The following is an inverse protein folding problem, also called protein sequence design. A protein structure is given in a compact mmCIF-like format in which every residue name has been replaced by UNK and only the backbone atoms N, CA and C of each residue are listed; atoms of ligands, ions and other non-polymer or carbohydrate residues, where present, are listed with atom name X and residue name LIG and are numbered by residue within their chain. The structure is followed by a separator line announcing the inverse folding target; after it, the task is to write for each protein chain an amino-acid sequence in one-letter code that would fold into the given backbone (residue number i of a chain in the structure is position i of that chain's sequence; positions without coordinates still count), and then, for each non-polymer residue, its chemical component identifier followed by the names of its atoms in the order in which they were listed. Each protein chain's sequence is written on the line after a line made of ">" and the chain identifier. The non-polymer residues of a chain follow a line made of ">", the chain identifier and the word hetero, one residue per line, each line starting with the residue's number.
data_IF_606170655293
#
_entry.id   IF_606170655293
#
_cell.length_a   1.000
_cell.length_b   1.000
_cell.length_c   1.000
_cell.angle_alpha   90.00
_cell.angle_beta   90.00
_cell.angle_gamma   90.00
#
_symmetry.space_group_name_H-M   'P 1'
#
loop_
_entity.id
_entity.type
_entity.pdbx_description
1 polymer ?
#
# COMPACT_ATOMS: atom_id res chain seq x y z
N UNK A 1 -3.62 19.29 -6.44
CA UNK A 1 -4.73 19.67 -5.59
C UNK A 1 -4.76 18.64 -4.30
N UNK A 2 -4.85 18.74 -3.47
CA UNK A 2 -5.16 17.67 -2.53
C UNK A 2 -6.94 17.37 -2.12
N UNK A 3 -7.34 16.07 -2.23
CA UNK A 3 -8.67 15.84 -1.93
C UNK A 3 -9.25 15.06 -0.61
N UNK A 4 -10.27 15.54 0.30
CA UNK A 4 -10.66 14.49 1.33
C UNK A 4 -11.11 13.79 1.49
N UNK A 5 -11.07 12.65 1.17
CA UNK A 5 -12.23 11.60 1.07
C UNK A 5 -12.41 10.48 2.33
N UNK A 6 -13.44 10.12 2.98
CA UNK A 6 -14.40 9.79 3.46
C UNK A 6 -14.94 8.44 3.20
N UNK A 7 -14.70 7.85 3.82
CA UNK A 7 -15.42 6.19 3.32
C UNK A 7 -15.68 5.68 4.59
N UNK A 8 -17.24 5.14 4.70
CA UNK A 8 -18.31 5.09 6.23
C UNK A 8 -18.76 3.30 5.69
N UNK A 9 -18.54 2.42 6.37
CA UNK A 9 -19.62 1.04 5.93
C UNK A 9 -19.68 0.89 7.64
N UNK A 10 -21.47 1.00 7.57
CA UNK A 10 -22.45 0.72 8.41
C UNK A 10 -23.14 -0.02 8.48
N UNK A 11 -23.92 -1.52 8.62
CA UNK A 11 -24.36 -2.16 8.23
C UNK A 11 -24.26 -2.85 6.91
N UNK A 12 -25.45 -2.64 6.05
CA UNK A 12 -25.44 -2.55 4.58
C UNK A 12 -25.21 -1.52 3.66
N UNK A 13 -24.73 -0.21 4.36
CA UNK A 13 -24.81 1.15 3.70
C UNK A 13 -23.43 1.46 3.49
N UNK A 14 -22.87 1.90 2.65
CA UNK A 14 -21.43 2.18 2.00
C UNK A 14 -21.42 3.55 1.85
N UNK A 15 -21.12 4.35 2.58
CA UNK A 15 -21.24 5.80 2.16
C UNK A 15 -19.70 6.53 1.76
N UNK A 16 -19.54 7.54 0.82
CA UNK A 16 -18.46 8.05 0.55
C UNK A 16 -18.82 9.62 0.20
N UNK A 17 -18.05 10.22 1.04
CA UNK A 17 -17.81 11.93 0.58
C UNK A 17 -16.48 12.07 0.41
N UNK A 18 -16.61 12.66 -0.61
CA UNK A 18 -15.69 13.96 -0.88
C UNK A 18 -15.73 15.08 -0.63
N UNK A 19 -14.44 15.89 0.01
CA UNK A 19 -14.01 17.53 -0.27
C UNK A 19 -15.09 17.89 1.16
N UNK A 20 -15.62 17.28 1.93
CA UNK A 20 -16.87 17.35 2.88
C UNK A 20 -18.39 17.62 2.11
N UNK A 21 -18.35 17.11 0.77
CA UNK A 21 -18.98 17.68 0.11
C UNK A 21 -20.78 16.51 0.45
N UNK A 22 -21.58 16.55 -0.82
CA UNK A 22 -22.18 15.28 -0.95
C UNK A 22 -22.40 14.32 -0.99
N UNK A 23 -22.69 13.55 -0.02
CA UNK A 23 -22.36 12.03 0.76
C UNK A 23 -23.31 10.83 -0.72
N UNK A 24 -22.47 10.22 -1.00
CA UNK A 24 -23.09 8.88 -2.06
C UNK A 24 -22.99 7.63 -0.92
N UNK A 25 -23.81 7.06 -1.44
CA UNK A 25 -24.38 5.98 -0.52
C UNK A 25 -24.72 4.46 -1.38
N UNK A 26 -23.77 3.50 -1.66
CA UNK A 26 -24.39 2.28 -1.91
C UNK A 26 -24.75 1.60 -0.82
N UNK A 27 -26.20 0.45 -1.02
CA UNK A 27 -26.30 -0.73 -0.26
C UNK A 27 -25.94 -2.34 -0.68
N UNK A 28 -25.52 -2.52 -0.01
CA UNK A 28 -25.20 -4.03 -0.72
C UNK A 28 -26.01 -4.97 0.11
N UNK A 29 -26.68 -5.35 -1.16
CA UNK A 29 -27.09 -6.52 -1.69
C UNK A 29 -27.45 -8.12 -1.18
N UNK A 30 -26.08 -8.19 -0.39
CA UNK A 30 -25.74 -9.21 0.03
C UNK A 30 -26.58 -9.97 1.42
N UNK A 31 -26.45 -11.02 1.45
CA UNK A 31 -27.07 -11.58 2.88
C UNK A 31 -26.39 -10.63 4.26
N UNK A 32 -24.71 -10.99 4.11
CA UNK A 32 -24.54 -10.53 5.37
C UNK A 32 -24.47 -8.68 5.52
N UNK A 33 -25.07 -8.53 6.23
CA UNK A 33 -25.08 -7.00 7.06
C UNK A 33 -23.72 -6.36 7.35
N UNK A 34 -23.02 -7.02 8.19
CA UNK A 34 -21.25 -6.64 8.54
C UNK A 34 -20.20 -7.29 6.90
N UNK A 35 -18.96 -6.75 7.41
CA UNK A 35 -18.07 -7.29 6.68
C UNK A 35 -17.13 -7.94 7.87
N UNK A 36 -17.29 -9.68 7.50
CA UNK A 36 -16.68 -10.24 8.92
C UNK A 36 -14.96 -10.24 8.41
N UNK A 37 -14.03 -9.53 9.25
CA UNK A 37 -13.14 -9.37 9.70
C UNK A 37 -12.24 -10.82 10.25
N UNK A 38 -12.97 -11.35 10.47
CA UNK A 38 -12.53 -12.59 11.42
C UNK A 38 -11.53 -12.92 10.35
N UNK A 39 -11.94 -13.18 9.37
CA UNK A 39 -11.41 -13.88 8.55
C UNK A 39 -10.38 -13.08 7.24
N UNK A 40 -10.12 -11.63 7.56
CA UNK A 40 -9.64 -10.57 6.61
C UNK A 40 -7.95 -10.83 7.04
N UNK A 41 -7.42 -11.11 6.36
CA UNK A 41 -5.64 -11.39 6.73
C UNK A 41 -4.94 -10.03 5.63
N UNK A 42 -5.17 -8.82 4.84
CA UNK A 42 -4.83 -7.79 4.93
C UNK A 42 -5.99 -6.90 3.97
N UNK A 43 -5.42 -5.82 4.33
CA UNK A 43 -6.13 -4.52 3.70
C UNK A 43 -5.01 -3.52 3.11
N UNK A 44 -5.39 -3.94 1.83
CA UNK A 44 -4.23 -3.29 0.48
C UNK A 44 -4.76 -1.75 0.38
N UNK A 45 -3.94 -0.40 0.26
CA UNK A 45 -4.16 0.65 -0.48
C UNK A 45 -3.04 1.41 -1.33
N UNK A 46 -3.51 1.78 -2.24
CA UNK A 46 -3.17 2.52 -3.51
C UNK A 46 -2.67 0.57 -4.49
N UNK A 47 -2.99 -0.25 -4.57
CA UNK A 47 -2.45 -1.30 -5.47
C UNK A 47 -2.83 -2.51 -4.71
N UNK A 48 -2.67 -3.51 -5.61
CA UNK A 48 -2.72 -5.23 -5.53
C UNK A 48 -1.41 -6.00 -5.49
N UNK A 49 -1.21 -6.76 -5.18
CA UNK A 49 0.25 -7.85 -5.43
C UNK A 49 -0.50 -8.18 -6.89
N UNK A 50 0.51 -8.69 -7.66
CA UNK A 50 0.32 -9.20 -9.00
C UNK A 50 -0.52 -10.85 -8.82
N UNK A 51 -0.27 -11.67 -8.04
CA UNK A 51 -1.03 -12.78 -8.19
C UNK A 51 -2.68 -12.52 -7.41
N UNK A 52 -2.85 -11.66 -6.77
CA UNK A 52 -4.19 -11.20 -6.13
C UNK A 52 -4.97 -10.04 -7.03
N UNK A 53 -4.44 -9.40 -7.82
CA UNK A 53 -4.48 -8.91 -9.01
C UNK A 53 -5.35 -9.18 -10.26
N UNK A 54 -4.78 -9.82 -10.38
CA UNK A 54 -5.88 -10.86 -11.66
C UNK A 54 -6.38 -11.95 -11.31
N UNK A 55 -6.97 -12.39 -9.98
CA UNK A 55 -7.89 -12.68 -9.46
C UNK A 55 -9.21 -11.49 -9.24
N UNK A 56 -8.40 -10.58 -8.61
CA UNK A 56 -9.61 -9.23 -8.50
C UNK A 56 -10.23 -8.74 -9.84
N UNK A 57 -9.51 -8.90 -11.21
CA UNK A 57 -10.21 -8.49 -12.43
C UNK A 57 -11.05 -9.56 -12.83
N UNK A 58 -10.59 -10.74 -12.78
CA UNK A 58 -11.55 -11.91 -13.01
C UNK A 58 -13.27 -11.81 -12.29
N UNK A 59 -13.11 -11.54 -11.59
CA UNK A 59 -14.13 -11.42 -10.20
C UNK A 59 -14.79 -9.99 -10.35
N UNK A 60 -14.24 -9.28 -11.28
CA UNK A 60 -14.86 -7.75 -11.07
C UNK A 60 -14.63 -7.30 -10.28
N UNK A 61 -13.96 -7.30 -9.15
CA UNK A 61 -13.66 -6.64 -7.92
C UNK A 61 -13.15 -5.21 -7.73
N UNK A 62 -12.27 -5.25 -9.25
CA UNK A 62 -11.61 -3.97 -9.86
C UNK A 62 -11.98 -3.83 -11.15
N UNK A 63 -11.37 -2.81 -11.53
CA UNK A 63 -11.79 -2.59 -12.99
C UNK A 63 -10.37 -2.45 -14.01
N UNK A 64 -9.17 -1.61 -12.88
CA UNK A 64 -7.73 -1.60 -13.83
C UNK A 64 -6.86 -2.25 -12.84
N UNK A 65 -6.06 -3.24 -13.60
CA UNK A 65 -4.90 -3.65 -13.02
C UNK A 65 -3.98 -2.85 -12.28
N UNK A 66 -3.67 -1.19 -13.13
CA UNK A 66 -2.53 -0.01 -12.08
C UNK A 66 -2.83 -0.14 -11.13
N UNK A 67 -1.92 0.31 -10.29
CA UNK A 67 -1.67 0.89 -8.81
C UNK A 67 -1.87 1.99 -8.91
N UNK A 68 -2.43 3.29 -8.26
CA UNK A 68 -2.63 4.90 -8.03
C UNK A 68 -1.09 5.26 -7.55
N UNK A 69 -0.85 6.37 -8.76
CA UNK A 69 0.31 6.86 -8.69
C UNK A 69 0.08 8.69 -8.30
N UNK A 70 0.22 8.91 -7.28
CA UNK A 70 0.44 10.19 -7.01
C UNK A 70 0.53 10.12 -4.71
N UNK A 71 -0.12 11.24 -4.13
CA UNK A 71 -0.07 11.06 -3.01
C UNK A 71 -0.98 10.85 -2.30
N UNK A 72 -0.79 9.95 -1.23
CA UNK A 72 -1.61 10.06 -0.14
C UNK A 72 -1.29 10.61 1.11
N UNK A 73 -1.88 11.36 1.69
CA UNK A 73 -1.22 12.45 3.14
C UNK A 73 -2.58 12.15 4.53
N UNK A 74 -2.08 11.68 5.31
CA UNK A 74 -2.85 11.41 6.14
C UNK A 74 -4.06 10.32 6.53
N UNK A 75 -3.95 9.21 6.28
CA UNK A 75 -4.62 7.90 6.13
C UNK A 75 -4.74 7.41 7.11
N UNK A 76 -6.44 7.60 7.59
CA UNK A 76 -6.87 6.79 8.71
C UNK A 76 -8.06 5.54 8.26
N UNK A 77 -7.56 4.73 9.04
CA UNK A 77 -8.50 3.56 9.56
C UNK A 77 -9.26 3.12 10.46
N UNK A 78 -10.28 3.49 11.10
CA UNK A 78 -11.37 3.02 11.83
C UNK A 78 -10.79 4.24 13.11
N UNK A 79 -10.38 5.98 12.34
CA UNK A 79 -9.85 6.55 13.16
C UNK A 79 -8.64 6.76 13.82
N UNK A 80 -8.13 5.42 13.38
CA UNK A 80 -6.30 5.29 13.74
C UNK A 80 -5.83 5.98 12.65
N UNK A 81 -4.53 6.34 12.98
CA UNK A 81 -3.86 6.96 11.85
C UNK A 81 -3.06 6.03 11.39
N UNK A 82 -2.74 5.67 10.40
CA UNK A 82 -1.83 5.06 9.33
C UNK A 82 -0.09 5.11 9.04
N UNK A 83 0.69 4.78 10.04
CA UNK A 83 1.90 4.75 9.78
C UNK A 83 2.78 3.80 8.81
N UNK A 84 3.03 4.32 7.14
CA UNK A 84 3.01 3.92 6.45
C UNK A 84 4.78 3.63 6.60
N UNK A 85 5.17 3.94 7.86
CA UNK A 85 6.96 3.19 7.62
C UNK A 85 6.98 2.05 8.52
N UNK A 86 5.50 1.63 9.27
CA UNK A 86 5.58 0.14 10.14
C UNK A 86 4.53 -0.55 9.03
N UNK A 87 4.20 -0.59 8.04
CA UNK A 87 2.84 -1.71 7.43
C UNK A 87 4.06 -2.41 6.83
N UNK A 88 3.25 -3.79 6.74
CA UNK A 88 4.18 -5.32 7.00
C UNK A 88 4.52 -5.44 5.26
N UNK A 89 3.81 -4.59 4.35
CA UNK A 89 3.99 -4.75 3.10
C UNK A 89 4.28 -3.40 2.12
N UNK A 90 5.37 -2.79 1.88
CA UNK A 90 5.02 -1.32 0.92
C UNK A 90 6.20 -1.62 -0.15
N UNK A 91 5.32 -1.68 -0.97
CA UNK A 91 5.89 -1.27 -2.53
C UNK A 91 5.85 0.18 -3.21
N UNK A 92 6.82 0.71 -3.27
CA UNK A 92 7.53 1.94 -3.53
C UNK A 92 6.62 3.54 -3.10
N UNK A 93 6.76 3.04 -1.50
CA UNK A 93 5.77 4.68 -0.97
C UNK A 93 7.36 5.08 -0.67
N UNK A 94 7.11 6.15 -0.75
CA UNK A 94 8.10 7.30 -0.45
C UNK A 94 7.71 7.98 0.56
N UNK A 95 8.64 9.12 1.39
CA UNK A 95 8.17 10.00 2.06
C UNK A 95 8.13 11.56 1.09
N UNK A 96 7.17 11.94 1.06
CA UNK A 96 7.01 13.77 0.72
C UNK A 96 6.06 13.46 -0.43
N UNK A 97 5.78 14.87 -1.20
CA UNK A 97 4.71 15.11 -1.95
C UNK A 97 4.62 16.23 -2.67
N UNK A 98 6.11 17.25 -3.16
CA UNK A 98 5.95 17.96 -3.80
C UNK A 98 5.43 18.33 -4.89
N UNK A 99 5.49 19.44 -5.55
CA UNK A 99 4.39 19.33 -6.56
C UNK A 99 5.47 19.91 -7.76
N UNK A 100 6.72 20.03 -7.79
CA UNK A 100 7.50 20.33 -8.68
C UNK A 100 8.70 20.05 -8.41
N UNK A 101 9.09 18.72 -8.85
CA UNK A 101 9.84 18.26 -9.76
C UNK A 101 9.71 16.77 -10.35
N UNK A 102 9.94 16.43 -11.61
CA UNK A 102 10.10 14.89 -12.06
C UNK A 102 10.90 14.46 -11.03
N UNK A 103 10.48 13.87 -9.82
CA UNK A 103 11.11 12.79 -9.38
C UNK A 103 12.55 11.98 -9.67
N UNK A 104 13.30 13.38 -9.17
CA UNK A 104 14.82 12.24 -9.15
C UNK A 104 14.55 11.78 -8.13
N UNK A 105 14.51 10.65 -8.44
CA UNK A 105 15.10 9.26 -7.80
C UNK A 105 16.41 9.35 -7.69
N UNK A 106 16.97 9.46 -7.10
CA UNK A 106 18.35 9.69 -7.01
C UNK A 106 18.69 8.78 -5.17
N UNK A 107 20.35 8.35 -5.47
CA UNK A 107 20.77 7.32 -4.87
C UNK A 107 20.91 8.55 -3.24
N UNK A 108 21.14 9.30 -3.61
CA UNK A 108 21.40 10.09 -2.50
C UNK A 108 20.39 10.61 -1.39
N UNK A 109 18.56 10.50 -1.77
CA UNK A 109 17.48 10.72 -1.19
C UNK A 109 17.63 9.16 -0.79
N UNK A 110 17.61 7.77 -1.54
CA UNK A 110 17.27 6.22 -0.63
C UNK A 110 18.16 6.00 0.27
N UNK A 111 17.41 5.91 1.76
CA UNK A 111 18.21 5.05 2.63
C UNK A 111 18.31 3.29 2.39
N UNK A 112 19.24 2.97 1.69
CA UNK A 112 19.68 1.32 1.79
C UNK A 112 20.68 1.32 2.59
N UNK A 113 20.29 0.68 3.84
CA UNK A 113 20.74 0.85 4.94
C UNK A 113 22.19 -0.24 5.11
N UNK A 114 21.91 -1.85 4.54
CA UNK A 114 22.89 -3.07 4.23
C UNK A 114 22.85 -2.96 2.64
N UNK A 115 23.37 -2.15 1.83
CA UNK A 115 23.37 -2.20 0.61
C UNK A 115 23.58 -1.14 -0.38
N UNK A 116 23.69 -1.70 -1.18
CA UNK A 116 24.42 -0.27 -2.51
C UNK A 116 23.24 0.03 -3.86
N UNK A 117 22.73 0.99 -3.26
CA UNK A 117 21.48 2.29 -4.60
C UNK A 117 21.72 2.23 -6.14
N UNK A 118 21.21 1.58 -6.37
CA UNK A 118 21.59 1.94 -7.95
C UNK A 118 20.41 2.47 -8.64
N UNK A 119 20.76 3.49 -9.33
CA UNK A 119 19.45 4.03 -10.44
C UNK A 119 18.90 3.11 -11.25
N UNK A 120 17.48 3.25 -11.34
CA UNK A 120 16.92 2.32 -12.58
C UNK A 120 15.97 3.36 -13.39
N UNK A 121 16.02 3.94 -14.28
CA UNK A 121 15.31 4.98 -15.05
C UNK A 121 15.20 6.38 -14.27
N UNK A 122 13.97 6.60 -14.21
CA UNK A 122 13.02 7.50 -13.39
C UNK A 122 12.66 7.08 -11.93
N UNK A 123 13.70 5.72 -11.49
CA UNK A 123 13.33 5.21 -10.32
C UNK A 123 14.90 4.62 -9.78
N UNK A 124 14.83 4.35 -8.23
CA UNK A 124 16.34 3.59 -7.47
C UNK A 124 15.93 1.85 -7.28
N UNK A 125 16.84 1.32 -7.32
CA UNK A 125 16.92 0.50 -6.69
C UNK A 125 18.07 0.19 -5.52
N UNK A 126 17.88 -0.83 -4.24
CA UNK A 126 18.85 -1.01 -3.34
C UNK A 126 19.49 -2.94 -3.54
N UNK A 127 20.59 -3.04 -3.87
CA UNK A 127 21.21 -4.28 -4.23
C UNK A 127 21.39 -4.60 -2.73
N UNK A 128 20.81 -5.48 -2.02
CA UNK A 128 21.21 -6.13 -0.65
C UNK A 128 22.72 -6.63 -0.57
N UNK A 129 23.55 -5.94 0.68
CA UNK A 129 24.85 -7.22 0.81
C UNK A 129 24.16 -8.44 1.04
N UNK A 130 25.23 -9.66 1.19
CA UNK A 130 24.69 -11.30 1.72
C UNK A 130 24.09 -10.80 3.25
N UNK A 131 23.22 -11.88 3.54
CA UNK A 131 22.24 -11.89 4.96
C UNK A 131 21.27 -10.55 5.12
N UNK A 132 21.38 -9.29 3.94
CA UNK A 132 20.04 -8.90 3.83
C UNK A 132 19.05 -8.59 3.11
N UNK A 133 18.31 -8.13 3.25
CA UNK A 133 16.70 -8.53 2.15
C UNK A 133 16.25 -7.39 2.75
N UNK A 134 14.89 -6.85 1.51
CA UNK A 134 13.72 -5.94 2.16
C UNK A 134 13.74 -4.50 1.20
N UNK A 135 13.05 -3.65 0.88
CA UNK A 135 13.75 -2.94 -0.31
C UNK A 135 14.77 -1.32 0.18
N UNK A 136 14.51 -1.42 1.67
CA UNK A 136 16.11 -0.60 2.41
C UNK A 136 17.00 -0.82 2.46
N UNK A 137 17.19 -2.72 2.28
CA UNK A 137 18.29 -3.69 2.94
C UNK A 137 18.18 -3.56 4.44
N UNK A 138 17.10 -3.67 4.86
CA UNK A 138 17.71 -2.99 6.86
C UNK A 138 16.95 -5.10 7.20
N UNK A 139 16.56 -5.60 6.60
CA UNK A 139 16.08 -6.97 7.45
C UNK A 139 17.20 -7.83 6.87
N UNK A 140 17.64 -8.54 7.85
CA UNK A 140 18.21 -9.72 8.30
C UNK A 140 17.55 -10.89 7.76
N UNK A 141 18.37 -11.38 6.81
CA UNK A 141 18.02 -13.20 6.39
C UNK A 141 17.95 -13.83 7.97
N UNK A 142 16.77 -14.29 8.13
CA UNK A 142 16.78 -15.51 9.05
C UNK A 142 16.79 -16.93 8.73
N UNK A 143 17.89 -17.90 9.21
CA UNK A 143 18.01 -19.05 8.67
C UNK A 143 17.82 -19.79 9.99
N UNK A 144 16.54 -20.94 9.74
CA UNK A 144 16.82 -21.58 10.72
C UNK A 144 16.61 -22.99 10.74
N UNK A 145 17.80 -23.67 10.68
CA UNK A 145 18.10 -24.94 10.62
C UNK A 145 17.64 -25.96 11.62
N UNK A 146 16.68 -27.25 10.34
CA UNK A 146 16.48 -28.24 11.84
C UNK A 146 17.33 -29.69 11.87
N UNK A 147 17.83 -29.65 13.13
CA UNK A 147 18.69 -30.93 12.62
C UNK A 147 18.48 -31.56 11.71
N UNK A 148 19.10 -32.61 11.21
CA UNK A 148 18.95 -33.87 10.76
C UNK A 148 18.85 -35.49 11.88
N UNK A 149 17.31 -35.70 11.18
CA UNK A 149 17.20 -37.21 11.66
C UNK A 149 18.06 -38.15 11.78
#
# INVERSE_FOLDING_TARGET
>A
KLHELQLISVGQNFSLTVDRGYTRHINNRGQNAYLNTSDIHALYIAGLPNDLTARALQLWHIREATSFQGCIHALYINDDPVNFANVDYRHKILPGCENNEHNQFSCTLATCQYGQCRLQGLDYKCTCHEGYTGLSCSQRNEYHFFPKN
#
